data_IF_567644683380
#
_entry.id   IF_567644683380
#
_cell.length_a   1.000
_cell.length_b   1.000
_cell.length_c   1.000
_cell.angle_alpha   90.00
_cell.angle_beta   90.00
_cell.angle_gamma   90.00
#
_symmetry.space_group_name_H-M   'P 1'
#
loop_
_entity.id
_entity.type
_entity.pdbx_description
1 polymer ?
#
# COMPACT_ATOMS: atom_id res chain seq x y z
N UNK A 1 -46.93 -4.76 42.72
CA UNK A 1 -45.22 -4.41 43.15
C UNK A 1 -44.42 -4.00 42.36
N UNK A 2 -44.20 -2.92 42.05
CA UNK A 2 -42.60 -2.24 41.93
C UNK A 2 -41.73 -2.26 42.09
N UNK A 3 -41.10 -3.02 41.05
CA UNK A 3 -39.23 -3.29 41.12
C UNK A 3 -38.63 -1.98 40.93
N UNK A 4 -38.33 -1.61 42.24
CA UNK A 4 -37.07 -0.47 42.31
C UNK A 4 -35.85 -0.55 41.09
N UNK A 5 -35.77 -0.56 40.10
CA UNK A 5 -34.04 -0.89 39.50
C UNK A 5 -33.37 0.61 40.64
N UNK A 6 -32.54 -0.39 41.14
CA UNK A 6 -31.38 0.09 41.73
C UNK A 6 -30.69 1.14 40.47
N UNK A 7 -30.61 2.08 40.53
CA UNK A 7 -29.94 3.24 39.60
C UNK A 7 -28.51 2.98 39.87
N UNK A 8 -28.27 2.40 39.17
CA UNK A 8 -26.57 2.05 38.40
C UNK A 8 -26.00 3.04 37.99
N UNK A 9 -24.50 3.12 39.52
CA UNK A 9 -24.26 4.76 39.05
C UNK A 9 -23.37 5.04 37.49
N UNK A 10 -23.74 5.74 37.16
CA UNK A 10 -23.07 6.37 35.40
C UNK A 10 -22.04 6.68 35.90
N UNK A 11 -21.06 6.44 34.57
CA UNK A 11 -19.45 7.13 34.60
C UNK A 11 -19.58 8.64 35.00
N UNK A 12 -21.00 9.65 34.42
CA UNK A 12 -20.78 10.96 35.07
C UNK A 12 -20.94 10.93 36.85
N UNK A 13 -21.42 10.07 37.39
CA UNK A 13 -21.75 10.15 38.57
C UNK A 13 -21.03 9.58 39.23
N UNK A 14 -20.07 9.07 38.46
CA UNK A 14 -18.76 8.53 39.15
C UNK A 14 -17.67 9.65 39.07
N UNK A 15 -17.64 10.37 38.03
CA UNK A 15 -17.17 11.57 38.06
C UNK A 15 -17.59 12.69 38.96
N UNK A 16 -18.77 12.79 39.65
CA UNK A 16 -18.98 13.55 40.10
C UNK A 16 -18.35 13.49 41.88
N UNK A 17 -18.60 12.14 41.84
CA UNK A 17 -17.87 11.92 43.46
C UNK A 17 -16.69 11.62 43.71
N UNK A 18 -16.19 11.55 42.70
CA UNK A 18 -14.53 11.71 41.71
C UNK A 18 -13.90 10.59 42.42
N UNK A 19 -14.69 9.21 42.05
CA UNK A 19 -14.55 8.07 42.52
C UNK A 19 -13.09 7.23 41.92
N UNK A 20 -12.88 7.67 40.83
CA UNK A 20 -11.78 7.62 39.96
C UNK A 20 -10.69 8.16 40.26
N UNK A 21 -10.40 9.32 41.22
CA UNK A 21 -9.23 9.76 42.06
C UNK A 21 -9.16 8.76 43.26
N UNK A 22 -10.20 8.88 44.00
CA UNK A 22 -10.44 8.52 45.56
C UNK A 22 -10.28 7.12 45.15
N UNK A 23 -10.20 5.96 44.18
CA UNK A 23 -9.67 4.81 44.34
C UNK A 23 -8.21 4.28 43.00
N UNK A 24 -8.07 5.92 42.31
CA UNK A 24 -6.59 5.61 42.34
C UNK A 24 -6.74 4.91 40.31
N UNK A 25 -7.83 4.73 39.74
CA UNK A 25 -7.86 4.13 38.73
C UNK A 25 -7.11 4.80 37.37
N UNK A 26 -6.76 3.45 36.81
CA UNK A 26 -5.72 3.55 35.83
C UNK A 26 -6.26 4.58 34.76
N UNK A 27 -5.79 5.26 33.66
CA UNK A 27 -6.54 5.92 32.19
C UNK A 27 -7.16 4.92 31.77
N UNK A 28 -6.72 3.84 31.41
CA UNK A 28 -7.09 2.69 30.54
C UNK A 28 -8.87 2.41 31.24
N UNK A 29 -8.41 1.91 33.05
CA UNK A 29 -9.99 1.70 33.31
C UNK A 29 -11.13 3.07 33.06
N UNK A 30 -10.42 4.28 33.48
CA UNK A 30 -11.60 5.31 32.91
C UNK A 30 -11.94 5.00 31.36
N UNK A 31 -10.97 4.61 30.61
CA UNK A 31 -11.61 4.70 29.38
C UNK A 31 -12.49 3.66 28.89
N UNK A 32 -12.36 2.33 29.70
CA UNK A 32 -13.53 1.26 29.80
C UNK A 32 -14.34 1.61 30.09
N UNK A 33 -14.94 2.32 31.51
CA UNK A 33 -15.94 3.00 32.05
C UNK A 33 -16.58 3.63 31.53
N UNK A 34 -16.19 4.26 30.63
CA UNK A 34 -16.82 5.72 29.71
C UNK A 34 -17.45 4.74 28.61
N UNK A 35 -16.50 3.73 27.88
CA UNK A 35 -17.37 3.31 26.90
C UNK A 35 -18.65 2.20 27.36
N UNK A 36 -18.27 1.68 28.74
CA UNK A 36 -19.56 1.13 29.37
C UNK A 36 -20.87 1.83 29.19
N UNK A 37 -20.22 3.06 29.71
CA UNK A 37 -21.64 3.84 30.01
C UNK A 37 -22.19 4.08 28.48
N UNK A 38 -21.62 4.46 27.49
CA UNK A 38 -22.08 4.61 25.97
C UNK A 38 -22.54 3.72 25.59
N UNK A 39 -21.85 2.17 25.81
CA UNK A 39 -22.77 1.18 25.31
C UNK A 39 -23.89 1.43 26.13
N UNK A 40 -24.13 1.58 27.52
CA UNK A 40 -25.63 1.68 28.16
C UNK A 40 -26.57 2.69 27.71
N UNK A 41 -26.34 3.40 27.01
CA UNK A 41 -26.65 4.65 26.13
C UNK A 41 -26.75 4.21 24.30
N UNK A 42 -26.31 3.04 23.94
CA UNK A 42 -26.25 2.65 23.04
C UNK A 42 -25.70 3.47 21.44
N UNK A 43 -24.86 4.36 22.08
CA UNK A 43 -23.83 4.90 21.27
C UNK A 43 -22.87 3.79 20.22
N UNK A 44 -22.46 2.88 21.27
CA UNK A 44 -21.77 1.98 20.83
C UNK A 44 -21.99 0.36 21.05
N UNK A 45 -21.91 -0.45 19.86
CA UNK A 45 -22.42 -1.80 20.29
C UNK A 45 -21.96 -2.80 20.80
N UNK A 46 -22.17 -3.39 22.07
CA UNK A 46 -21.97 -4.25 23.10
C UNK A 46 -20.52 -5.27 22.18
N UNK A 47 -20.29 -5.69 21.05
CA UNK A 47 -19.49 -6.04 20.22
C UNK A 47 -17.84 -5.14 20.32
N UNK A 48 -18.37 -3.42 19.89
CA UNK A 48 -17.03 -2.31 20.17
C UNK A 48 -16.80 -2.66 21.51
N UNK A 49 -17.65 -2.64 22.59
CA UNK A 49 -17.05 -2.45 24.19
C UNK A 49 -16.22 -3.77 24.06
N UNK A 50 -16.61 -5.27 23.72
CA UNK A 50 -16.34 -6.07 23.98
C UNK A 50 -14.63 -6.11 23.32
N UNK A 51 -14.25 -5.71 21.65
CA UNK A 51 -13.13 -5.71 21.01
C UNK A 51 -12.05 -4.76 21.88
N UNK A 52 -12.17 -3.63 22.27
CA UNK A 52 -11.69 -2.53 23.69
C UNK A 52 -10.60 -3.74 23.83
N UNK A 53 -11.35 -4.75 24.79
CA UNK A 53 -10.39 -5.45 25.82
C UNK A 53 -9.85 -6.78 25.37
N UNK A 54 -10.76 -7.24 24.39
CA UNK A 54 -9.85 -8.78 23.42
C UNK A 54 -8.81 -8.12 22.36
N UNK A 55 -8.93 -7.45 21.76
CA UNK A 55 -7.70 -6.75 21.39
C UNK A 55 -6.51 -5.93 22.34
N UNK A 56 -6.79 -5.40 23.46
CA UNK A 56 -5.62 -5.20 24.23
C UNK A 56 -5.31 -5.60 25.24
N UNK A 57 -4.06 -6.31 25.89
CA UNK A 57 -4.13 -6.89 27.01
C UNK A 57 -3.80 -6.03 28.25
N UNK A 58 -3.14 -5.02 28.08
CA UNK A 58 -3.53 -3.71 29.41
C UNK A 58 -4.89 -3.23 29.19
N UNK A 59 -5.79 -3.47 28.25
CA UNK A 59 -7.40 -2.94 28.93
C UNK A 59 -7.52 -4.11 29.71
N UNK A 60 -7.45 -5.68 29.50
CA UNK A 60 -8.33 -6.56 30.03
C UNK A 60 -7.14 -6.79 31.42
N UNK A 61 -6.39 -6.03 31.75
CA UNK A 61 -5.15 -6.05 32.70
C UNK A 61 -5.60 -5.17 33.75
N UNK A 62 -6.42 -3.55 32.84
CA UNK A 62 -6.56 -2.70 33.84
C UNK A 62 -8.25 -2.56 34.83
N UNK A 63 -9.29 -3.76 33.76
CA UNK A 63 -10.44 -4.11 34.44
C UNK A 63 -10.07 -5.21 35.52
N UNK A 64 -9.43 -5.88 35.48
CA UNK A 64 -8.83 -7.05 36.64
C UNK A 64 -7.99 -6.25 37.61
N UNK A 65 -7.42 -5.51 37.55
CA UNK A 65 -7.01 -4.58 38.45
C UNK A 65 -7.82 -3.84 39.29
N UNK A 66 -8.92 -3.09 38.66
CA UNK A 66 -9.74 -2.36 38.89
C UNK A 66 -10.38 -2.57 39.86
N UNK A 67 -11.06 -4.30 39.72
CA UNK A 67 -12.05 -5.20 40.66
C UNK A 67 -11.16 -5.34 41.57
N UNK A 68 -10.05 -5.95 41.44
CA UNK A 68 -9.35 -6.16 42.80
C UNK A 68 -8.92 -5.07 43.41
N UNK A 69 -8.89 -3.94 43.09
CA UNK A 69 -8.36 -2.97 44.20
C UNK A 69 -9.86 -2.27 44.46
N UNK A 70 -11.39 -2.36 44.00
CA UNK A 70 -12.57 -2.73 44.59
C UNK A 70 -12.30 -3.40 45.70
N UNK A 71 -12.50 -4.61 45.79
CA UNK A 71 -12.17 -5.59 46.41
C UNK A 71 -11.01 -5.37 47.94
N UNK A 72 -10.24 -4.89 47.39
CA UNK A 72 -9.71 -4.23 49.10
C UNK A 72 -9.90 -2.99 49.72
N UNK A 73 -11.03 -1.93 48.83
CA UNK A 73 -11.28 -0.91 49.24
C UNK A 73 -12.54 -1.39 50.36
N UNK A 74 -13.01 -2.05 49.60
CA UNK A 74 -14.45 -3.52 50.67
C UNK A 74 -14.04 -3.76 51.48
N UNK A 75 -13.35 -4.24 51.74
CA UNK A 75 -12.44 -4.65 53.24
C UNK A 75 -11.97 -3.67 54.17
N UNK A 76 -11.90 -2.70 53.99
CA UNK A 76 -11.41 -1.65 54.61
C UNK A 76 -12.72 -0.61 54.92
N UNK A 77 -13.32 -0.31 54.29
CA UNK A 77 -14.48 0.74 54.26
C UNK A 77 -15.87 0.20 54.07
N UNK A 78 -16.16 0.02 54.67
CA UNK A 78 -17.91 -0.81 54.82
C UNK A 78 -18.30 0.19 54.12
N UNK A 79 -18.45 1.75 54.32
CA UNK A 79 -19.51 2.43 54.38
C UNK A 79 -19.32 2.79 52.50
N UNK A 80 -17.81 2.17 51.96
CA UNK A 80 -17.93 2.33 50.04
C UNK A 80 -18.59 1.36 49.60
N UNK A 81 -19.66 0.78 50.51
CA UNK A 81 -19.56 -0.64 49.25
C UNK A 81 -20.15 -0.60 48.29
N UNK A 82 -21.20 0.20 48.47
CA UNK A 82 -22.13 0.49 47.21
C UNK A 82 -21.40 1.00 46.24
N UNK A 83 -20.69 1.60 46.19
CA UNK A 83 -19.90 2.82 45.46
C UNK A 83 -18.64 1.04 44.40
N UNK A 84 -17.73 0.41 45.21
CA UNK A 84 -17.09 -0.20 45.36
C UNK A 84 -18.24 -1.47 44.19
N UNK A 85 -19.62 -1.91 44.40
CA UNK A 85 -20.15 -3.03 43.68
C UNK A 85 -20.42 -2.32 42.19
N UNK A 86 -20.74 -0.87 42.06
CA UNK A 86 -21.46 -0.94 41.00
C UNK A 86 -20.37 -0.53 39.75
N UNK A 87 -18.95 -0.34 40.76
CA UNK A 87 -17.73 -0.32 39.76
C UNK A 87 -17.33 -1.90 39.28
N UNK A 88 -17.59 -2.40 39.85
CA UNK A 88 -17.42 -3.97 40.25
C UNK A 88 -18.07 -4.76 38.70
N UNK A 89 -19.18 -4.33 38.94
CA UNK A 89 -20.40 -4.63 38.21
C UNK A 89 -20.19 -4.23 36.89
N UNK A 90 -19.87 -3.21 36.57
CA UNK A 90 -19.37 -2.58 35.42
C UNK A 90 -18.01 -3.13 34.65
N UNK A 91 -17.12 -3.25 35.34
CA UNK A 91 -16.03 -4.38 34.93
C UNK A 91 -16.37 -5.41 34.20
N UNK A 92 -17.41 -6.12 35.50
CA UNK A 92 -18.04 -8.00 34.87
C UNK A 92 -18.34 -7.61 33.73
N UNK A 93 -19.51 -6.47 33.92
CA UNK A 93 -20.28 -6.73 32.13
C UNK A 93 -19.39 -6.06 30.91
N UNK A 94 -18.04 -5.34 31.26
CA UNK A 94 -17.21 -5.39 30.29
C UNK A 94 -16.65 -6.51 29.93
N UNK A 95 -16.20 -7.54 30.77
CA UNK A 95 -15.80 -8.61 30.58
C UNK A 95 -16.78 -9.61 29.74
N UNK A 96 -17.96 -9.86 30.34
CA UNK A 96 -19.01 -10.46 29.91
C UNK A 96 -18.95 -10.22 28.15
N UNK A 97 -19.26 -8.66 27.83
CA UNK A 97 -18.99 -8.06 26.53
C UNK A 97 -17.61 -8.95 25.72
N UNK A 98 -16.43 -8.69 26.51
CA UNK A 98 -15.16 -9.22 26.05
C UNK A 98 -14.90 -11.14 25.47
N UNK A 99 -16.12 -11.47 26.33
CA UNK A 99 -15.61 -13.17 26.21
C UNK A 99 -16.63 -13.95 25.65
N UNK A 100 -17.85 -13.03 25.29
CA UNK A 100 -18.66 -13.44 24.29
C UNK A 100 -17.77 -13.60 22.90
N UNK A 101 -17.12 -15.18 21.85
CA UNK A 101 -17.05 -14.76 20.55
C UNK A 101 -17.71 -13.52 19.87
N UNK A 102 -16.46 -12.91 19.09
CA UNK A 102 -17.15 -11.69 18.55
C UNK A 102 -18.40 -12.23 17.33
N UNK A 103 -18.99 -11.15 16.92
CA UNK A 103 -19.61 -11.77 15.88
C UNK A 103 -19.32 -12.30 14.31
N UNK A 104 -18.92 -13.54 13.74
CA UNK A 104 -18.73 -13.85 12.70
C UNK A 104 -19.24 -12.87 11.41
N UNK A 105 -20.37 -11.84 11.53
CA UNK A 105 -20.66 -11.48 10.78
C UNK A 105 -19.51 -10.48 10.79
N UNK A 106 -17.86 -10.47 9.90
CA UNK A 106 -17.51 -9.64 9.68
C UNK A 106 -17.84 -8.09 9.21
N UNK A 107 -17.14 -7.06 9.11
CA UNK A 107 -17.16 -6.10 8.40
C UNK A 107 -17.71 -5.50 7.03
N UNK A 108 -18.84 -5.50 6.67
CA UNK A 108 -19.70 -5.79 5.29
C UNK A 108 -18.51 -4.59 4.72
N UNK A 109 -17.48 -4.71 4.57
CA UNK A 109 -16.93 -3.96 3.42
C UNK A 109 -17.23 -3.51 1.99
N UNK A 110 -18.06 -4.24 1.49
CA UNK A 110 -18.86 -4.39 0.05
C UNK A 110 -20.01 -3.84 -0.03
N UNK A 111 -20.33 -3.40 1.08
CA UNK A 111 -21.39 -2.77 1.32
C UNK A 111 -21.37 -1.14 1.40
N UNK A 112 -20.42 -0.63 1.57
CA UNK A 112 -20.01 0.74 1.76
C UNK A 112 -19.36 1.35 -0.19
N UNK A 113 -19.90 2.38 -0.23
CA UNK A 113 -19.46 3.42 -1.13
C UNK A 113 -17.69 3.33 -1.77
N UNK A 114 -17.77 3.26 -3.08
CA UNK A 114 -16.91 2.64 -3.93
C UNK A 114 -15.61 3.54 -2.94
N UNK A 115 -15.88 4.88 -3.34
CA UNK A 115 -14.86 6.21 -2.13
C UNK A 115 -14.31 5.95 -1.02
N UNK A 116 -15.13 4.88 0.07
CA UNK A 116 -14.76 5.04 1.03
C UNK A 116 -13.88 3.76 1.07
N UNK A 117 -13.92 2.44 0.26
CA UNK A 117 -13.51 1.36 0.18
C UNK A 117 -11.83 1.72 -0.36
N UNK A 118 -12.05 2.40 -1.07
CA UNK A 118 -10.54 3.11 -2.20
C UNK A 118 -9.89 3.72 -0.56
N UNK A 119 -10.47 4.56 0.14
CA UNK A 119 -10.45 5.21 1.28
C UNK A 119 -9.01 3.83 2.40
N UNK A 120 -10.27 2.94 1.89
CA UNK A 120 -9.75 1.54 3.28
C UNK A 120 -8.44 1.04 2.54
N UNK A 121 -8.25 1.25 1.00
CA UNK A 121 -7.07 0.54 0.54
C UNK A 121 -5.98 1.28 1.04
N UNK A 122 -6.49 2.73 0.28
CA UNK A 122 -5.20 3.58 1.00
C UNK A 122 -4.62 3.96 2.28
N UNK A 123 -5.71 3.48 2.75
CA UNK A 123 -4.60 3.79 4.66
C UNK A 123 -4.19 2.11 4.57
N UNK A 124 -4.73 0.74 4.13
CA UNK A 124 -3.98 -0.44 4.30
C UNK A 124 -2.51 -0.10 3.35
N UNK A 125 -2.34 0.42 2.22
CA UNK A 125 -1.59 0.46 1.67
C UNK A 125 -0.29 1.17 2.24
N UNK A 126 -0.78 2.16 2.66
CA UNK A 126 0.09 3.18 3.30
C UNK A 126 0.85 2.50 4.88
N UNK A 127 0.06 1.75 5.43
CA UNK A 127 0.73 0.91 6.46
C UNK A 127 1.94 -0.02 6.00
N UNK A 128 1.94 -0.91 5.10
CA UNK A 128 2.67 -1.75 5.15
C UNK A 128 3.98 -0.96 4.30
N UNK A 129 3.27 -0.05 3.29
CA UNK A 129 4.67 1.13 2.64
C UNK A 129 5.01 2.25 3.40
N UNK A 130 5.54 1.92 4.98
CA UNK A 130 5.65 2.66 5.76
C UNK A 130 6.72 3.73 5.23
N UNK A 131 7.96 3.54 4.41
CA UNK A 131 8.47 4.62 4.12
C UNK A 131 8.02 5.34 2.81
N UNK A 132 7.10 5.37 2.32
CA UNK A 132 7.14 5.62 0.69
C UNK A 132 5.24 6.35 1.05
N UNK A 133 5.59 7.48 1.68
CA UNK A 133 4.33 7.84 2.60
C UNK A 133 4.04 9.02 1.39
N UNK A 134 4.34 9.17 -0.04
CA UNK A 134 4.01 9.94 -0.57
C UNK A 134 3.21 9.12 -2.34
N UNK A 135 2.68 9.79 -2.96
CA UNK A 135 2.52 9.68 -3.75
C UNK A 135 3.45 9.73 -5.36
N UNK A 136 4.32 8.52 -5.43
CA UNK A 136 5.38 8.98 -6.30
C UNK A 136 6.56 8.22 -5.84
N UNK A 137 6.27 7.58 -4.62
CA UNK A 137 6.91 6.68 -4.01
C UNK A 137 7.39 4.96 -4.78
N UNK A 138 8.61 5.76 -5.34
CA UNK A 138 9.01 3.87 -5.97
C UNK A 138 8.59 2.90 -5.94
N UNK A 139 7.82 1.84 -6.20
CA UNK A 139 7.91 0.88 -5.90
C UNK A 139 9.02 -0.28 -6.72
N UNK A 140 9.75 -1.26 -5.67
CA UNK A 140 10.76 -1.90 -6.67
C UNK A 140 9.94 -3.59 -6.33
N UNK A 141 9.71 -4.17 -7.72
CA UNK A 141 9.38 -5.56 -7.06
C UNK A 141 10.17 -6.60 -6.89
N UNK A 142 9.76 -7.64 -6.56
CA UNK A 142 10.77 -8.37 -6.24
C UNK A 142 11.08 -9.06 -7.47
N UNK A 143 12.68 -9.14 -7.45
CA UNK A 143 13.47 -9.98 -8.77
C UNK A 143 12.72 -11.34 -9.03
N UNK A 144 12.56 -11.23 -10.23
CA UNK A 144 11.60 -12.45 -10.97
C UNK A 144 13.20 -12.93 -11.37
N UNK A 145 13.80 -14.31 -11.30
CA UNK A 145 14.56 -14.82 -11.86
C UNK A 145 14.57 -14.91 -13.74
N UNK A 146 14.67 -13.96 -14.01
CA UNK A 146 15.13 -13.74 -15.21
C UNK A 146 16.25 -14.42 -15.93
N UNK A 147 16.41 -14.65 -16.88
CA UNK A 147 18.04 -15.22 -17.50
C UNK A 147 18.42 -13.95 -18.10
N UNK A 148 18.93 -12.83 -17.06
CA UNK A 148 19.65 -11.77 -17.45
C UNK A 148 20.76 -11.50 -17.03
N UNK A 149 22.01 -11.31 -17.03
CA UNK A 149 22.93 -10.84 -16.37
C UNK A 149 23.46 -9.34 -16.73
N UNK A 150 21.76 -9.04 -16.09
CA UNK A 150 21.51 -7.56 -15.95
C UNK A 150 22.68 -6.70 -14.30
N UNK A 151 23.31 -6.04 -14.47
CA UNK A 151 23.44 -5.19 -13.28
C UNK A 151 22.45 -4.95 -12.39
N UNK A 152 22.28 -6.12 -11.16
CA UNK A 152 20.88 -5.52 -10.15
C UNK A 152 21.02 -4.24 -10.03
N UNK A 153 19.55 -3.46 -10.00
CA UNK A 153 19.43 -2.13 -9.10
C UNK A 153 19.49 -2.31 -7.86
N UNK A 154 20.50 -1.42 -7.42
CA UNK A 154 20.99 -1.66 -5.97
C UNK A 154 20.17 -0.59 -5.35
N UNK A 155 18.60 -0.80 -4.65
CA UNK A 155 18.17 0.74 -4.19
C UNK A 155 18.25 1.13 -2.88
N UNK A 156 18.14 2.31 -2.33
CA UNK A 156 18.63 3.12 -1.01
C UNK A 156 17.54 2.09 0.01
N UNK A 157 18.31 1.36 0.96
CA UNK A 157 17.79 0.54 1.96
C UNK A 157 15.72 0.80 2.22
N UNK A 158 15.20 2.31 2.02
CA UNK A 158 13.56 2.48 1.97
C UNK A 158 13.50 1.92 0.67
N UNK A 159 14.07 1.66 -0.29
CA UNK A 159 13.36 1.58 -1.50
C UNK A 159 13.61 -0.66 -1.83
N UNK A 160 13.67 -1.10 -0.65
CA UNK A 160 14.18 -2.42 -1.08
C UNK A 160 13.28 -3.11 -1.24
N UNK A 161 13.30 -4.21 -2.14
CA UNK A 161 12.25 -5.06 -2.13
C UNK A 161 11.78 -5.50 -0.74
N UNK A 162 10.38 -5.69 -0.39
CA UNK A 162 10.30 -6.36 0.79
C UNK A 162 8.83 -6.94 0.40
N UNK A 163 8.82 -8.28 0.97
CA UNK A 163 7.54 -8.87 1.05
C UNK A 163 6.82 -8.17 1.57
N UNK A 164 5.83 -7.80 0.70
CA UNK A 164 4.38 -6.78 1.18
C UNK A 164 3.39 -8.03 1.59
N UNK A 165 2.36 -8.20 2.83
CA UNK A 165 1.33 -8.80 3.28
C UNK A 165 -0.16 -8.25 2.23
N UNK A 166 -0.59 -9.15 1.84
CA UNK A 166 -1.31 -8.35 0.81
C UNK A 166 -2.95 -9.21 1.47
N UNK A 167 -3.12 -9.40 2.60
CA UNK A 167 -3.67 -10.09 3.04
C UNK A 167 -5.08 -10.44 3.08
N UNK A 168 -5.61 -8.50 2.67
CA UNK A 168 -6.65 -7.90 2.04
C UNK A 168 -7.05 -8.41 0.84
N UNK A 169 -6.21 -8.56 -0.30
CA UNK A 169 -6.58 -8.96 -1.64
C UNK A 169 -6.67 -10.50 -1.23
N UNK A 170 -6.63 -11.33 -0.56
CA UNK A 170 -6.75 -12.81 -0.41
C UNK A 170 -8.29 -13.43 0.12
N UNK A 171 -9.14 -12.04 0.64
CA UNK A 171 -10.06 -12.12 1.07
C UNK A 171 -11.42 -12.46 0.14
N UNK A 172 -11.25 -11.48 -0.98
CA UNK A 172 -12.66 -12.16 -1.92
C UNK A 172 -12.15 -11.61 -3.56
N UNK A 173 -12.42 -12.18 -4.55
CA UNK A 173 -11.97 -11.54 -5.82
C UNK A 173 -12.04 -9.87 -6.51
N UNK A 174 -13.43 -9.76 -5.69
CA UNK A 174 -13.64 -8.39 -5.99
C UNK A 174 -12.57 -7.44 -4.72
N UNK A 175 -12.63 -7.46 -3.71
CA UNK A 175 -11.62 -6.96 -3.14
C UNK A 175 -10.48 -6.89 -3.79
N UNK A 176 -10.08 -8.04 -3.97
CA UNK A 176 -8.31 -8.45 -4.81
C UNK A 176 -8.38 -7.35 -5.96
N UNK A 177 -9.80 -7.43 -6.88
CA UNK A 177 -9.04 -6.87 -8.28
C UNK A 177 -9.42 -4.86 -7.91
N UNK A 178 -9.82 -4.44 -7.07
CA UNK A 178 -10.21 -3.53 -6.49
C UNK A 178 -9.12 -2.93 -5.87
N UNK A 179 -8.68 -3.54 -4.90
CA UNK A 179 -7.71 -3.34 -4.08
C UNK A 179 -6.11 -3.35 -5.08
N UNK A 180 -5.86 -4.17 -6.22
CA UNK A 180 -4.80 -4.30 -6.93
C UNK A 180 -4.66 -2.92 -7.88
N UNK A 181 -6.11 -2.95 -8.67
CA UNK A 181 -6.24 -1.76 -9.15
C UNK A 181 -5.67 -0.47 -8.69
N UNK A 182 -6.18 -0.01 -7.56
CA UNK A 182 -5.49 0.80 -6.55
C UNK A 182 -4.55 0.89 -6.52
N UNK A 183 -3.53 0.09 -6.54
CA UNK A 183 -2.56 -0.10 -6.37
C UNK A 183 -1.75 -0.32 -7.27
N UNK A 184 -1.94 -0.55 -8.49
CA UNK A 184 -0.50 -0.36 -10.05
C UNK A 184 -0.80 0.90 -10.19
N UNK A 185 -2.16 1.35 -10.03
CA UNK A 185 -2.37 3.03 -10.86
C UNK A 185 -2.05 4.24 -9.80
N UNK A 186 -1.70 3.67 -8.32
CA UNK A 186 -0.94 4.91 -7.46
C UNK A 186 0.37 5.56 -7.42
N UNK A 187 1.20 3.90 -7.06
CA UNK A 187 2.56 3.66 -7.32
C UNK A 187 3.61 3.61 -8.66
N UNK A 188 4.39 4.27 -8.68
CA UNK A 188 5.48 3.94 -9.92
C UNK A 188 6.33 2.77 -9.48
N UNK A 189 6.54 2.06 -10.54
CA UNK A 189 6.90 1.11 -10.64
C UNK A 189 8.57 0.76 -11.26
N UNK A 190 9.77 1.04 -10.08
CA UNK A 190 10.82 0.80 -10.82
C UNK A 190 11.44 -0.53 -10.93
N UNK A 191 11.66 -0.24 -12.56
CA UNK A 191 12.40 -1.80 -12.80
C UNK A 191 13.91 -1.81 -12.71
N UNK A 192 14.77 -2.95 -12.80
CA UNK A 192 16.01 -2.48 -12.51
C UNK A 192 16.89 -2.97 -14.34
N UNK A 193 15.55 -3.26 -15.31
CA UNK A 193 16.11 -3.49 -16.92
C UNK A 193 15.12 -3.98 -17.59
N UNK A 194 15.13 -3.48 -18.70
CA UNK A 194 14.37 -4.14 -19.48
C UNK A 194 13.95 -5.48 -19.82
N UNK A 195 14.70 -6.17 -18.95
CA UNK A 195 14.07 -7.91 -19.37
C UNK A 195 13.37 -7.98 -17.70
N UNK A 196 13.37 -7.17 -16.74
CA UNK A 196 12.97 -7.14 -15.75
C UNK A 196 11.79 -7.00 -15.85
N UNK A 197 11.52 -5.50 -16.44
CA UNK A 197 10.33 -5.07 -16.91
C UNK A 197 9.32 -6.64 -17.43
N UNK A 198 10.05 -6.62 -18.92
CA UNK A 198 9.30 -7.90 -19.74
C UNK A 198 8.73 -9.03 -19.02
N UNK A 199 9.38 -9.65 -18.19
CA UNK A 199 9.23 -10.63 -17.19
C UNK A 199 7.70 -10.27 -16.42
N UNK A 200 8.15 -9.36 -15.74
CA UNK A 200 7.12 -8.82 -14.67
C UNK A 200 5.64 -8.08 -15.70
N UNK A 201 6.05 -7.88 -16.95
CA UNK A 201 4.46 -7.35 -17.41
C UNK A 201 3.95 -9.09 -18.57
N UNK A 202 5.03 -9.62 -18.88
CA UNK A 202 4.73 -10.87 -19.15
C UNK A 202 3.61 -11.56 -18.34
N UNK A 203 4.75 -12.13 -16.92
CA UNK A 203 3.66 -13.44 -15.92
C UNK A 203 2.61 -12.17 -15.71
N UNK A 204 2.43 -11.19 -15.45
CA UNK A 204 1.13 -10.43 -14.80
C UNK A 204 0.26 -9.65 -15.31
N UNK A 205 -0.74 -10.62 -16.08
CA UNK A 205 -1.27 -9.34 -17.21
C UNK A 205 -2.39 -8.15 -16.79
N UNK A 206 -2.62 -8.39 -14.87
CA UNK A 206 -3.41 -7.73 -14.13
C UNK A 206 -2.73 -6.43 -14.61
N UNK A 207 -1.31 -5.95 -13.85
CA UNK A 207 -0.31 -5.25 -13.77
C UNK A 207 -0.14 -4.43 -14.94
N UNK A 208 -0.23 -5.18 -16.08
CA UNK A 208 0.01 -4.66 -17.63
C UNK A 208 -1.20 -4.04 -18.03
N UNK A 209 -2.53 -3.83 -17.56
CA UNK A 209 -3.67 -3.46 -17.63
C UNK A 209 -4.04 -2.30 -16.67
N UNK A 210 -3.37 -2.57 -15.16
CA UNK A 210 -3.72 -1.23 -14.72
C UNK A 210 -2.48 -0.29 -14.46
N UNK A 211 -1.03 -0.78 -14.92
CA UNK A 211 -0.15 -0.03 -14.39
C UNK A 211 0.02 1.58 -15.26
N UNK A 212 0.41 2.63 -14.56
CA UNK A 212 0.25 4.19 -14.96
C UNK A 212 1.31 4.44 -14.67
N UNK A 213 2.13 4.10 -13.66
CA UNK A 213 3.70 4.89 -13.54
C UNK A 213 4.75 3.92 -13.60
N UNK A 214 5.83 3.95 -14.53
CA UNK A 214 6.84 3.42 -14.33
C UNK A 214 8.38 3.88 -14.55
N UNK A 215 8.95 3.13 -13.93
CA UNK A 215 10.29 3.81 -13.85
C UNK A 215 11.74 2.53 -14.32
N UNK A 216 12.30 2.50 -15.35
CA UNK A 216 13.01 1.82 -16.06
C UNK A 216 14.30 2.17 -16.25
N UNK A 217 15.29 1.19 -16.24
CA UNK A 217 16.58 1.43 -16.56
C UNK A 217 16.95 0.68 -17.81
N UNK A 218 16.96 1.18 -18.81
CA UNK A 218 17.44 1.23 -20.37
C UNK A 218 18.73 0.79 -20.06
N UNK A 219 18.39 -1.06 -20.34
CA UNK A 219 19.63 -2.05 -20.24
C UNK A 219 19.37 -3.60 -20.72
N UNK A 220 20.13 -4.24 -21.21
CA UNK A 220 19.80 -5.91 -21.15
C UNK A 220 18.93 -6.53 -22.54
N UNK A 221 19.83 -7.56 -22.66
CA UNK A 221 19.47 -8.18 -24.08
C UNK A 221 17.67 -8.24 -24.35
N UNK A 222 16.73 -8.31 -23.55
CA UNK A 222 15.59 -8.43 -24.00
C UNK A 222 14.87 -6.87 -23.68
N UNK A 223 15.18 -5.69 -23.88
CA UNK A 223 14.85 -4.12 -23.93
C UNK A 223 14.10 -4.12 -24.74
N UNK A 224 14.34 -4.37 -26.23
CA UNK A 224 13.64 -4.31 -27.44
C UNK A 224 11.73 -5.14 -26.76
N UNK A 225 11.81 -5.84 -26.15
CA UNK A 225 10.41 -7.40 -25.97
C UNK A 225 9.94 -6.41 -24.88
N UNK A 226 10.64 -5.73 -23.38
CA UNK A 226 10.01 -5.02 -22.77
C UNK A 226 9.14 -3.53 -22.95
N UNK A 227 9.69 -2.79 -23.75
CA UNK A 227 8.98 -1.45 -24.39
C UNK A 227 8.21 -2.03 -25.41
N UNK A 228 8.14 -3.29 -26.16
CA UNK A 228 6.98 -3.39 -27.13
C UNK A 228 5.75 -3.94 -26.00
N UNK A 229 5.97 -4.52 -25.26
CA UNK A 229 4.75 -5.00 -24.44
C UNK A 229 4.55 -3.70 -23.25
N UNK A 230 5.15 -2.59 -22.95
CA UNK A 230 5.19 -1.46 -22.42
C UNK A 230 4.14 -0.59 -23.37
N UNK A 231 4.26 -0.17 -24.54
CA UNK A 231 3.65 0.39 -25.72
C UNK A 231 2.07 -0.33 -25.54
N UNK A 232 1.91 -1.45 -25.00
CA UNK A 232 0.71 -2.55 -24.87
C UNK A 232 -0.09 -1.83 -23.29
N UNK A 233 0.59 -1.17 -22.81
CA UNK A 233 -0.16 -0.82 -21.47
C UNK A 233 -0.92 0.17 -21.52
N UNK A 234 -2.74 -0.12 -21.33
CA UNK A 234 -3.34 0.47 -22.08
C UNK A 234 -3.76 2.05 -20.88
N UNK A 235 -2.88 2.46 -19.69
CA UNK A 235 -3.47 2.86 -18.57
C UNK A 235 -2.21 4.24 -18.13
N UNK A 236 -1.13 3.61 -19.11
CA UNK A 236 0.36 3.84 -18.79
C UNK A 236 0.16 6.13 -19.02
N UNK A 237 0.33 6.71 -17.96
CA UNK A 237 0.71 8.19 -18.22
C UNK A 237 2.22 8.66 -17.77
N UNK A 238 2.75 8.01 -16.73
CA UNK A 238 4.10 8.51 -16.68
C UNK A 238 4.95 7.26 -16.79
N UNK A 239 5.75 7.77 -17.15
CA UNK A 239 7.35 7.20 -18.01
C UNK A 239 8.42 7.77 -17.44
N UNK A 240 9.91 7.23 -16.22
CA UNK A 240 10.67 7.77 -16.41
C UNK A 240 11.80 6.07 -16.94
N UNK A 241 12.61 6.97 -17.95
CA UNK A 241 13.57 5.80 -18.12
C UNK A 241 14.91 6.40 -17.80
N UNK A 242 15.79 5.27 -17.53
CA UNK A 242 17.16 5.78 -16.90
C UNK A 242 18.18 5.33 -17.64
N UNK A 243 18.83 6.43 -17.82
CA UNK A 243 20.08 5.85 -18.87
C UNK A 243 21.20 6.31 -18.08
N UNK A 244 22.70 4.93 -19.04
CA UNK A 244 23.80 4.99 -18.50
C UNK A 244 24.80 4.51 -19.40
N UNK A 245 25.80 4.30 -19.06
CA UNK A 245 26.57 4.15 -20.23
C UNK A 245 26.35 2.25 -20.87
N UNK A 246 26.04 1.11 -19.97
CA UNK A 246 25.53 -0.24 -20.06
C UNK A 246 24.38 0.07 -21.10
N UNK A 247 23.57 1.44 -21.04
CA UNK A 247 22.05 1.51 -22.08
C UNK A 247 22.25 1.17 -23.92
N UNK A 248 23.22 1.50 -24.26
CA UNK A 248 24.23 0.65 -25.27
C UNK A 248 24.76 -0.42 -25.32
N UNK A 249 24.77 -1.09 -24.03
CA UNK A 249 25.36 -2.61 -24.17
C UNK A 249 25.12 -3.34 -24.82
N UNK A 250 23.71 -3.10 -25.34
CA UNK A 250 23.00 -4.29 -26.61
C UNK A 250 22.79 -2.89 -27.53
N UNK A 251 23.19 -3.74 -28.56
CA UNK A 251 22.85 -2.79 -29.77
C UNK A 251 21.39 -2.95 -30.36
N UNK A 252 21.05 -2.10 -31.57
CA UNK A 252 20.07 -2.50 -32.71
C UNK A 252 20.80 -3.49 -33.33
N UNK A 253 19.74 -4.66 -34.18
CA UNK A 253 20.20 -5.44 -35.50
C UNK A 253 20.85 -4.86 -36.57
N UNK A 254 20.18 -3.30 -36.67
CA UNK A 254 20.97 -2.30 -37.48
C UNK A 254 22.53 -2.18 -37.62
N UNK A 255 22.63 -1.91 -36.00
CA UNK A 255 23.82 -1.50 -35.77
C UNK A 255 24.99 -2.41 -35.68
N UNK A 256 24.58 -3.38 -35.09
CA UNK A 256 25.33 -4.88 -34.97
C UNK A 256 25.57 -5.15 -36.50
N UNK A 257 24.91 -4.95 -37.14
CA UNK A 257 25.11 -5.23 -39.07
C UNK A 257 26.35 -4.58 -39.26
N UNK A 258 25.84 -3.04 -39.25
CA UNK A 258 26.92 -2.01 -39.87
C UNK A 258 28.67 -1.93 -39.05
N UNK A 259 28.40 -2.68 -37.73
CA UNK A 259 29.89 -2.67 -37.08
C UNK A 259 30.61 -4.15 -37.56
N UNK A 260 29.96 -5.10 -37.97
CA UNK A 260 30.51 -5.79 -38.76
C UNK A 260 30.65 -6.02 -39.80
N UNK A 261 30.42 -4.89 -40.98
CA UNK A 261 30.87 -4.64 -42.10
C UNK A 261 32.05 -3.18 -42.20
N UNK A 262 31.44 -1.79 -41.22
CA UNK A 262 32.43 -1.02 -41.11
C UNK A 262 32.90 -1.24 -39.57
N UNK A 263 34.21 -1.10 -39.42
CA UNK A 263 34.90 -0.89 -37.90
C UNK A 263 34.96 0.40 -37.65
N UNK A 264 33.96 0.74 -37.15
CA UNK A 264 33.44 1.86 -36.51
C UNK A 264 34.22 2.13 -35.05
N UNK A 265 35.29 2.52 -34.73
CA UNK A 265 35.87 2.91 -33.67
C UNK A 265 35.33 3.93 -32.87
N UNK A 266 33.82 4.26 -33.07
CA UNK A 266 33.09 5.73 -32.58
C UNK A 266 32.59 5.01 -31.66
N UNK A 267 32.30 5.24 -30.57
CA UNK A 267 31.30 4.89 -29.46
C UNK A 267 29.93 4.79 -29.91
N UNK A 268 28.90 3.74 -28.97
CA UNK A 268 27.56 3.67 -30.06
C UNK A 268 27.03 4.84 -29.59
N UNK A 269 25.72 5.54 -30.21
CA UNK A 269 25.24 6.35 -29.90
C UNK A 269 23.71 6.08 -28.87
N UNK A 270 22.90 6.69 -28.76
CA UNK A 270 21.72 6.18 -27.56
C UNK A 270 21.21 5.59 -28.79
N UNK A 271 20.68 6.45 -30.05
CA UNK A 271 19.82 6.08 -30.67
C UNK A 271 19.87 4.39 -31.71
N UNK A 272 21.14 3.85 -30.86
CA UNK A 272 21.80 2.63 -31.85
C UNK A 272 21.21 1.66 -30.49
N UNK A 273 21.34 2.45 -29.42
CA UNK A 273 20.98 1.01 -28.26
C UNK A 273 19.47 0.22 -28.62
N UNK A 274 19.62 -1.04 -28.31
CA UNK A 274 18.76 -2.34 -28.05
C UNK A 274 17.34 -1.56 -27.73
N UNK A 275 16.08 -1.07 -28.48
CA UNK A 275 14.96 -0.98 -27.61
C UNK A 275 14.56 0.58 -28.32
N UNK A 276 15.46 1.13 -28.82
CA UNK A 276 14.68 2.41 -28.90
C UNK A 276 13.25 2.36 -30.03
N UNK A 277 13.46 1.95 -31.15
CA UNK A 277 12.61 1.50 -31.90
C UNK A 277 11.10 1.46 -31.61
N UNK A 278 11.23 0.54 -30.62
CA UNK A 278 9.80 0.30 -29.61
C UNK A 278 9.57 1.39 -28.83
N UNK A 279 10.91 1.88 -28.27
CA UNK A 279 10.62 3.35 -27.44
C UNK A 279 9.69 4.24 -28.17
N UNK A 280 10.14 4.85 -29.13
CA UNK A 280 9.47 5.78 -30.06
C UNK A 280 8.14 4.99 -30.62
N UNK A 281 7.90 3.83 -30.16
CA UNK A 281 6.46 3.55 -30.46
C UNK A 281 5.24 3.69 -29.43
N UNK A 282 5.82 3.79 -28.06
CA UNK A 282 5.54 4.61 -26.86
C UNK A 282 3.89 5.86 -27.25
N UNK A 283 2.95 5.60 -27.14
CA UNK A 283 2.03 7.05 -27.20
C UNK A 283 1.33 7.07 -25.92
N UNK A 284 0.83 8.08 -25.85
CA UNK A 284 -0.21 8.45 -24.49
C UNK A 284 0.05 8.67 -23.38
N UNK A 285 1.29 9.22 -23.00
CA UNK A 285 1.84 9.56 -21.90
C UNK A 285 1.95 10.44 -21.85
N UNK A 286 1.54 11.03 -20.21
CA UNK A 286 1.30 12.30 -19.67
C UNK A 286 2.97 13.27 -19.93
N UNK A 287 3.39 12.52 -19.00
CA UNK A 287 4.68 12.87 -18.11
C UNK A 287 5.68 11.74 -18.54
N UNK A 288 7.00 12.64 -19.11
CA UNK A 288 8.30 11.62 -19.86
C UNK A 288 9.14 12.33 -18.93
N UNK A 289 9.92 11.51 -18.22
CA UNK A 289 11.45 12.01 -17.44
C UNK A 289 12.57 11.07 -18.03
N UNK A 290 13.83 12.33 -18.72
CA UNK A 290 14.69 10.85 -18.57
C UNK A 290 15.96 10.97 -17.68
N UNK A 291 16.28 10.49 -16.78
CA UNK A 291 17.42 10.84 -15.76
C UNK A 291 18.48 9.77 -15.90
N UNK A 292 19.50 9.97 -15.38
CA UNK A 292 20.92 9.51 -15.71
C UNK A 292 21.09 8.61 -14.23
N UNK A 293 21.33 7.31 -14.12
CA UNK A 293 21.84 6.42 -13.21
C UNK A 293 22.70 6.82 -12.16
N UNK A 294 22.16 6.53 -11.02
CA UNK A 294 23.02 7.26 -9.87
C UNK A 294 24.79 6.86 -10.27
N UNK A 295 25.88 7.82 -9.96
CA UNK A 295 27.08 7.45 -10.12
C UNK A 295 27.56 6.03 -9.11
N UNK A 296 26.94 6.19 -8.21
CA UNK A 296 27.66 5.00 -7.45
C UNK A 296 27.06 3.72 -7.91
N UNK A 297 25.94 3.62 -8.99
CA UNK A 297 25.69 2.75 -9.48
C UNK A 297 26.23 2.07 -10.87
N UNK A 298 26.44 3.14 -11.16
CA UNK A 298 27.15 2.84 -12.77
C UNK A 298 27.90 4.42 -13.39
N UNK A 299 28.58 4.09 -14.33
CA UNK A 299 28.79 5.47 -15.08
C UNK A 299 27.99 6.03 -16.32
N UNK A 300 27.77 7.48 -16.05
CA UNK A 300 26.28 8.57 -16.61
C UNK A 300 27.29 8.84 -17.90
N UNK A 301 26.27 9.00 -19.06
CA UNK A 301 26.21 9.32 -19.99
C UNK A 301 26.42 10.69 -20.27
N UNK A 302 26.25 11.37 -21.42
CA UNK A 302 26.04 12.79 -21.39
C UNK A 302 25.16 13.62 -21.05
N UNK A 303 25.29 15.18 -20.27
CA UNK A 303 24.07 15.71 -20.03
C UNK A 303 23.12 16.08 -21.73
N UNK A 304 24.05 16.29 -22.47
CA UNK A 304 23.60 16.40 -23.92
C UNK A 304 22.86 15.37 -24.69
N UNK A 305 23.22 14.43 -24.72
CA UNK A 305 22.32 13.01 -24.72
C UNK A 305 21.19 12.61 -23.93
N UNK A 306 21.63 12.94 -22.41
CA UNK A 306 20.07 13.18 -21.66
C UNK A 306 19.10 14.27 -22.64
N UNK A 307 19.58 15.52 -22.72
CA UNK A 307 18.45 15.97 -23.02
C UNK A 307 18.17 16.09 -24.39
N UNK A 308 18.92 15.61 -25.50
CA UNK A 308 18.48 15.27 -26.63
C UNK A 308 17.27 13.90 -26.18
N UNK A 309 17.61 13.04 -25.96
CA UNK A 309 16.48 11.83 -25.63
C UNK A 309 15.32 12.02 -24.80
N UNK A 310 15.26 13.28 -23.88
CA UNK A 310 14.03 13.70 -23.20
C UNK A 310 13.36 14.25 -24.34
N UNK A 311 13.70 15.46 -25.48
CA UNK A 311 13.41 16.08 -26.22
C UNK A 311 12.56 15.19 -27.17
N UNK A 312 13.19 14.11 -27.84
CA UNK A 312 12.73 13.00 -28.59
C UNK A 312 11.67 12.22 -28.12
N UNK A 313 11.91 11.96 -26.89
CA UNK A 313 10.78 11.23 -26.24
C UNK A 313 9.56 11.96 -25.83
N UNK A 314 9.54 13.22 -25.48
CA UNK A 314 8.51 14.38 -24.71
C UNK A 314 7.32 14.41 -26.47
N UNK A 315 8.69 14.64 -27.54
CA UNK A 315 7.91 15.20 -28.77
C UNK A 315 6.30 13.28 -29.33
N UNK A 316 7.35 12.63 -28.97
CA UNK A 316 6.76 10.81 -29.39
C UNK A 316 5.96 10.70 -28.93
N UNK A 317 5.84 10.45 -26.95
CA UNK A 317 5.38 9.68 -26.25
C UNK A 317 4.25 10.80 -25.86
N UNK A 318 3.62 11.94 -25.97
CA UNK A 318 3.09 12.78 -25.46
C UNK A 318 2.21 12.29 -26.61
N UNK A 319 2.27 12.14 -27.36
CA UNK A 319 1.14 11.95 -28.70
C UNK A 319 -0.11 11.26 -28.86
N UNK A 320 -1.54 11.28 -28.84
CA UNK A 320 -1.89 10.74 -29.13
C UNK A 320 -1.91 9.37 -29.08
N UNK A 321 -2.90 8.07 -28.40
CA UNK A 321 -2.62 6.64 -28.97
C UNK A 321 -3.64 7.01 -30.30
N UNK A 322 -3.44 6.11 -31.14
CA UNK A 322 -4.13 5.88 -32.14
C UNK A 322 -5.23 4.65 -31.89
N UNK A 323 -6.29 5.52 -31.91
CA UNK A 323 -7.49 4.66 -31.11
C UNK A 323 -7.70 3.68 -31.87
N UNK A 324 -7.50 2.08 -31.66
CA UNK A 324 -8.14 1.40 -32.54
C UNK A 324 -9.18 0.75 -31.81
N UNK A 325 -10.75 2.01 -31.97
CA UNK A 325 -11.49 1.25 -31.56
C UNK A 325 -11.71 -0.06 -32.53
N UNK A 326 -11.56 -1.29 -31.86
CA UNK A 326 -12.85 -2.06 -32.03
C UNK A 326 -13.20 -2.51 -30.71
N UNK A 327 -14.31 -1.27 -30.64
CA UNK A 327 -15.83 -1.63 -30.06
C UNK A 327 -15.86 -3.11 -30.94
N UNK A 328 -15.41 -4.34 -30.06
CA UNK A 328 -16.41 -5.41 -30.50
C UNK A 328 -17.52 -5.11 -29.52
N UNK A 329 -18.70 -4.84 -30.86
CA UNK A 329 -20.20 -5.14 -31.05
C UNK A 329 -19.95 -6.47 -30.39
N UNK A 330 -21.28 -6.65 -29.55
CA UNK A 330 -22.17 -7.70 -29.21
C UNK A 330 -22.66 -8.16 -30.63
N UNK A 331 -22.07 -9.75 -31.12
CA UNK A 331 -23.27 -10.94 -31.61
C UNK A 331 -23.39 -11.46 -30.32
N UNK A 332 -24.84 -12.20 -30.10
CA UNK A 332 -25.69 -12.70 -29.65
C UNK A 332 -25.24 -14.07 -28.81
#
# INVERSE_FOLDING_TARGET
MSSESATVLTFYGQQMLMLHRKYALSANAKKLLEAHDDWKHGRIDQDELGRLVRLSGNMRKAVTDTIAKCASVMRKKPAELKNCVDIIQACTEILSAADKPPSMDGFPLLKLPAEIRRNVYHQYTSKFLGGYRNAGAGFVPFPKKSSCACAGYAPPAFLQPRLINMALAATCQRVRNELLEYFYRKYQFHFSCGCELLQHLKTNVFLRKMLTSVKVHWTGPKSDKGFDLLAKCPKLKEFEIIISKSTTGNLTKRETQMREFFTSQKPPRLIDALGMDELILIRGVDTITVTHLQARQGARRSDEERANLGALLRDKLTRAREDGSLDEEGDD
#
